data_IF_395736877032
#
_entry.id   IF_395736877032
#
_cell.length_a   1.000
_cell.length_b   1.000
_cell.length_c   1.000
_cell.angle_alpha   90.00
_cell.angle_beta   90.00
_cell.angle_gamma   90.00
#
_symmetry.space_group_name_H-M   'P 1'
#
loop_
_entity.id
_entity.type
_entity.pdbx_description
1 polymer ?
#
# COMPACT_ATOMS: atom_id res chain seq x y z
N UNK A 1 -16.39 0.41 -0.75
CA UNK A 1 -15.30 -0.02 -1.21
C UNK A 1 -15.46 0.76 -2.64
N UNK A 2 -14.09 1.86 -2.79
CA UNK A 2 -13.62 2.55 -3.76
C UNK A 2 -13.44 1.90 -4.96
N UNK A 3 -13.35 1.57 -6.42
CA UNK A 3 -12.82 1.09 -7.18
C UNK A 3 -11.13 0.72 -7.03
N UNK A 4 -10.77 -0.32 -6.76
CA UNK A 4 -8.82 -0.20 -6.45
C UNK A 4 -9.11 -1.74 -5.76
N UNK A 5 -7.81 -1.89 -5.87
CA UNK A 5 -6.80 -3.34 -5.48
C UNK A 5 -7.34 -2.97 -3.94
N UNK A 6 -7.61 -4.23 -3.30
CA UNK A 6 -7.94 -4.45 -1.87
C UNK A 6 -6.36 -4.07 -1.02
N UNK A 7 -5.45 -4.12 -1.27
CA UNK A 7 -4.01 -3.92 -1.32
C UNK A 7 -3.94 -2.53 -0.72
N UNK A 8 -4.64 -1.70 -0.98
CA UNK A 8 -4.65 -0.28 -1.61
C UNK A 8 -5.39 0.45 -0.45
N UNK A 9 -6.50 -0.41 -0.18
CA UNK A 9 -7.53 0.42 0.72
C UNK A 9 -7.09 -0.47 1.81
N UNK A 10 -6.91 -1.93 2.56
CA UNK A 10 -6.66 -2.11 3.80
C UNK A 10 -5.65 -3.55 3.72
N UNK A 11 -4.83 -3.76 4.64
CA UNK A 11 -4.09 -4.38 4.76
C UNK A 11 -3.91 -5.14 5.74
N UNK A 12 -4.38 -6.45 6.25
CA UNK A 12 -4.54 -7.34 7.21
C UNK A 12 -2.39 -7.95 7.64
N UNK A 13 -1.75 -7.04 8.72
CA UNK A 13 -0.63 -7.50 9.23
C UNK A 13 -0.22 -8.59 9.25
N UNK A 14 -1.08 -9.30 10.82
CA UNK A 14 -1.27 -10.27 10.90
C UNK A 14 -2.99 -10.20 11.61
N UNK A 15 -3.15 -11.62 11.88
CA UNK A 15 -4.49 -11.81 12.73
C UNK A 15 -4.80 -10.97 14.15
N UNK A 16 -6.18 -10.57 13.96
CA UNK A 16 -6.09 -9.29 14.90
C UNK A 16 -5.89 -7.83 14.54
N UNK A 17 -5.05 -7.41 13.72
CA UNK A 17 -4.91 -6.63 13.19
C UNK A 17 -4.78 -5.61 11.69
N UNK A 18 -4.99 -4.61 11.57
CA UNK A 18 -5.16 -4.17 10.35
C UNK A 18 -4.57 -2.57 10.10
N UNK A 19 -3.66 -2.44 8.82
CA UNK A 19 -3.44 -1.24 8.32
C UNK A 19 -4.72 -0.60 7.69
N UNK A 20 -5.45 0.19 7.62
CA UNK A 20 -6.49 0.76 7.08
C UNK A 20 -6.54 2.51 6.68
N UNK A 21 -6.93 2.56 4.96
CA UNK A 21 -7.45 3.92 4.89
C UNK A 21 -8.54 4.40 6.07
N UNK A 22 -9.01 5.64 5.52
CA UNK A 22 -10.07 5.87 6.90
C UNK A 22 -11.73 5.70 6.55
N UNK A 23 -11.37 5.61 4.77
CA UNK A 23 -13.11 5.71 4.59
C UNK A 23 -13.29 4.30 4.47
N UNK A 24 -12.48 2.95 4.73
CA UNK A 24 -12.63 1.93 4.79
C UNK A 24 -13.35 1.49 6.44
N UNK A 25 -15.06 1.27 6.29
CA UNK A 25 -15.71 1.12 7.33
C UNK A 25 -16.27 -0.24 7.59
N UNK A 26 -17.24 -0.66 8.60
CA UNK A 26 -17.79 -1.80 8.84
C UNK A 26 -16.40 -2.91 9.67
N UNK A 27 -15.64 -2.42 9.53
CA UNK A 27 -14.47 -3.74 10.42
C UNK A 27 -15.23 -4.69 11.49
N UNK A 28 -15.75 -3.92 12.48
CA UNK A 28 -16.57 -4.80 13.41
C UNK A 28 -17.63 -6.14 13.39
N UNK A 29 -18.04 -6.13 11.88
CA UNK A 29 -19.08 -7.11 11.00
C UNK A 29 -18.24 -7.75 10.23
N UNK A 30 -17.09 -7.40 9.76
CA UNK A 30 -16.13 -8.75 9.13
C UNK A 30 -14.83 -9.42 9.73
N UNK A 31 -14.06 -8.50 10.82
CA UNK A 31 -13.06 -8.42 11.57
C UNK A 31 -13.44 -7.99 13.18
N UNK A 32 -14.68 -8.62 14.40
CA UNK A 32 -14.77 -8.69 15.43
C UNK A 32 -13.66 -8.35 16.15
N UNK A 33 -13.10 -7.37 16.96
CA UNK A 33 -12.12 -7.06 17.89
C UNK A 33 -11.03 -6.98 17.29
N UNK A 34 -10.45 -6.90 16.00
CA UNK A 34 -9.48 -6.89 15.50
C UNK A 34 -9.00 -5.09 15.86
N UNK A 35 -7.46 -4.83 15.91
CA UNK A 35 -7.57 -3.60 16.16
C UNK A 35 -6.67 -3.38 14.69
N UNK A 36 -7.73 -1.76 14.52
CA UNK A 36 -7.48 -1.58 12.96
C UNK A 36 -6.75 0.29 13.07
N UNK A 37 -5.61 0.03 12.53
CA UNK A 37 -4.67 1.83 12.80
C UNK A 37 -5.48 1.88 11.13
N UNK A 38 -6.80 3.14 11.41
CA UNK A 38 -6.94 3.83 10.56
C UNK A 38 -5.80 5.17 9.96
N UNK A 39 -5.53 5.01 8.77
CA UNK A 39 -4.61 6.45 8.43
C UNK A 39 -5.31 7.89 7.88
N UNK A 40 -4.64 8.42 8.33
CA UNK A 40 -5.14 9.86 8.18
C UNK A 40 -5.35 10.26 6.45
N UNK A 41 -6.08 11.55 6.02
CA UNK A 41 -6.75 11.17 4.52
C UNK A 41 -5.23 12.41 4.57
N UNK A 42 -4.82 12.01 2.70
CA UNK A 42 -3.79 12.31 2.20
C UNK A 42 -3.87 13.88 2.56
N UNK A 43 -2.33 14.43 2.78
CA UNK A 43 -2.41 15.72 2.99
C UNK A 43 -2.16 16.43 1.75
N UNK A 44 -3.55 17.19 1.17
CA UNK A 44 -3.61 17.75 -0.36
C UNK A 44 -2.43 19.00 -0.36
N UNK A 45 -2.07 19.25 0.86
CA UNK A 45 -0.65 20.39 0.18
C UNK A 45 0.70 19.68 -0.28
N UNK A 46 1.35 18.55 -0.34
CA UNK A 46 2.01 17.25 -1.28
C UNK A 46 1.30 17.19 -2.04
N UNK A 47 0.11 16.66 -2.24
CA UNK A 47 -0.84 16.52 -3.75
C UNK A 47 -0.67 17.87 -4.56
N UNK A 48 -0.75 18.63 -3.77
CA UNK A 48 -0.62 19.95 -4.79
C UNK A 48 0.55 20.56 -5.17
N UNK A 49 1.72 20.05 -4.56
CA UNK A 49 3.30 20.05 -5.06
C UNK A 49 3.66 19.31 -6.22
N UNK A 50 3.00 18.48 -6.12
CA UNK A 50 3.33 17.22 -7.48
C UNK A 50 2.25 17.56 -8.20
N UNK A 51 1.09 18.02 -8.11
CA UNK A 51 0.53 18.51 -9.43
C UNK A 51 1.07 19.80 -10.36
N UNK A 52 1.21 20.60 -9.59
CA UNK A 52 2.22 22.33 -9.74
C UNK A 52 3.77 21.58 -10.33
N UNK A 53 3.97 20.78 -9.85
CA UNK A 53 5.03 20.33 -10.84
C UNK A 53 5.07 19.50 -12.24
N UNK A 54 4.19 18.64 -11.77
CA UNK A 54 3.23 17.73 -13.37
C UNK A 54 3.19 19.27 -14.22
N UNK A 55 1.95 20.12 -14.08
CA UNK A 55 1.84 21.25 -14.83
C UNK A 55 2.72 21.97 -15.52
N UNK A 56 4.01 22.25 -14.23
CA UNK A 56 5.08 23.26 -14.83
C UNK A 56 6.11 22.62 -16.16
N UNK A 57 6.38 21.04 -15.69
CA UNK A 57 6.72 19.98 -16.59
C UNK A 57 5.79 19.80 -17.78
N UNK A 58 5.21 20.81 -17.73
CA UNK A 58 4.46 20.57 -19.27
C UNK A 58 4.38 19.94 -20.37
N UNK A 59 4.32 18.16 -20.70
CA UNK A 59 4.66 17.54 -21.60
C UNK A 59 5.91 16.78 -21.26
N UNK A 60 6.49 17.23 -20.30
CA UNK A 60 8.10 16.19 -19.65
C UNK A 60 7.37 15.78 -18.47
N UNK A 61 7.60 14.43 -18.21
CA UNK A 61 7.05 13.34 -16.96
C UNK A 61 8.34 13.92 -15.91
N UNK A 62 7.89 14.04 -14.82
CA UNK A 62 8.60 14.50 -13.57
C UNK A 62 8.90 12.96 -13.17
N UNK A 63 10.08 12.59 -13.22
CA UNK A 63 10.39 11.63 -11.89
C UNK A 63 11.59 12.63 -11.45
N UNK A 64 11.62 11.99 -9.72
CA UNK A 64 12.82 12.55 -9.13
C UNK A 64 14.44 12.10 -9.54
N UNK A 65 14.82 12.84 -9.67
CA UNK A 65 16.42 12.32 -10.44
C UNK A 65 16.47 12.54 -11.86
N UNK A 66 15.50 12.37 -12.28
CA UNK A 66 15.33 11.82 -13.66
C UNK A 66 14.62 13.24 -14.66
N UNK A 67 14.36 14.14 -14.16
CA UNK A 67 13.36 15.66 -14.56
C UNK A 67 14.25 16.10 -16.13
N UNK A 68 15.43 15.72 -16.12
CA UNK A 68 15.99 16.19 -17.55
C UNK A 68 16.69 14.98 -18.37
N UNK A 69 16.05 13.90 -18.40
CA UNK A 69 16.28 12.72 -18.55
C UNK A 69 15.45 12.85 -19.92
N UNK A 70 15.83 13.13 -20.96
CA UNK A 70 15.39 12.81 -22.57
C UNK A 70 14.28 11.56 -22.76
N UNK A 71 15.30 10.98 -22.87
CA UNK A 71 15.27 9.31 -23.07
C UNK A 71 13.79 9.13 -22.55
N UNK A 72 13.88 9.40 -21.14
CA UNK A 72 12.86 8.63 -20.02
C UNK A 72 11.72 9.45 -20.75
N UNK A 73 11.99 10.92 -20.80
CA UNK A 73 10.71 11.70 -21.28
C UNK A 73 10.38 10.99 -22.89
N UNK A 74 11.12 10.96 -23.51
CA UNK A 74 10.41 9.82 -24.89
C UNK A 74 9.35 8.53 -24.39
N UNK A 75 10.03 7.93 -23.78
CA UNK A 75 9.62 6.79 -23.37
C UNK A 75 8.22 6.76 -22.62
N UNK A 76 7.99 7.78 -21.85
CA UNK A 76 6.99 7.92 -21.31
C UNK A 76 6.04 8.69 -22.31
N UNK A 77 5.81 9.60 -23.05
CA UNK A 77 5.40 10.42 -23.72
C UNK A 77 4.77 9.25 -25.08
N UNK A 78 5.56 8.42 -25.45
CA UNK A 78 4.97 7.53 -26.26
C UNK A 78 4.24 6.21 -26.04
N UNK A 79 5.10 5.62 -24.50
CA UNK A 79 4.79 4.18 -24.53
C UNK A 79 3.65 4.10 -23.28
N UNK A 80 3.85 5.16 -22.58
CA UNK A 80 3.02 5.43 -20.98
C UNK A 80 2.14 6.61 -20.82
N UNK A 81 2.08 7.37 -22.01
CA UNK A 81 1.11 8.73 -22.04
C UNK A 81 -0.15 8.71 -21.24
N UNK A 82 -1.03 7.72 -21.40
CA UNK A 82 -2.27 7.17 -21.30
C UNK A 82 -2.39 6.45 -19.76
N UNK A 83 -1.19 6.14 -19.24
CA UNK A 83 -1.22 5.23 -17.90
C UNK A 83 -0.50 5.63 -16.52
N UNK A 84 0.56 6.66 -16.75
CA UNK A 84 0.63 7.32 -15.68
C UNK A 84 -0.27 8.11 -14.60
N UNK A 85 -0.50 7.69 -13.36
CA UNK A 85 -1.30 8.10 -12.78
C UNK A 85 -0.96 8.93 -11.48
N UNK A 86 -1.65 9.66 -10.34
CA UNK A 86 -1.25 9.82 -9.22
C UNK A 86 -1.98 9.09 -8.42
N UNK A 87 -1.19 8.28 -7.07
CA UNK A 87 -1.43 7.66 -6.37
C UNK A 87 -1.45 8.42 -5.07
N UNK A 88 -2.71 8.36 -4.25
CA UNK A 88 -2.54 9.36 -2.56
C UNK A 88 -0.80 8.51 -2.20
N UNK A 89 -0.34 9.21 -0.87
CA UNK A 89 0.29 8.90 -0.39
C UNK A 89 0.33 8.03 0.80
N UNK A 90 -0.87 7.77 1.36
CA UNK A 90 -1.89 7.20 2.67
C UNK A 90 -1.86 5.65 1.27
N UNK A 91 -1.85 5.30 0.61
CA UNK A 91 -2.35 4.18 0.12
C UNK A 91 -0.28 3.82 -0.19
N UNK A 92 0.42 4.41 -0.16
CA UNK A 92 2.07 3.56 -0.28
C UNK A 92 2.12 3.18 1.44
N UNK A 93 1.76 3.78 2.48
CA UNK A 93 1.74 3.71 3.78
C UNK A 93 0.68 2.29 4.23
N UNK A 94 -0.55 2.26 3.68
CA UNK A 94 -1.50 0.83 3.54
C UNK A 94 -0.77 -0.27 2.82
N UNK A 95 0.13 0.05 1.40
CA UNK A 95 0.40 -0.81 0.80
C UNK A 95 1.70 -1.52 1.17
N UNK A 96 1.98 -1.94 2.27
CA UNK A 96 3.08 -2.73 3.22
C UNK A 96 3.09 -4.01 2.65
N UNK A 97 4.59 -4.46 2.68
CA UNK A 97 4.67 -5.82 2.42
C UNK A 97 5.23 -7.22 3.72
N UNK A 98 4.11 -7.57 4.31
CA UNK A 98 5.28 -8.75 5.16
C UNK A 98 5.62 -9.77 4.25
N UNK A 99 7.15 -9.85 5.29
CA UNK A 99 8.00 -10.63 4.79
C UNK A 99 7.72 -12.14 5.66
N UNK A 100 7.32 -11.79 7.11
CA UNK A 100 7.10 -13.14 7.85
C UNK A 100 6.75 -12.05 8.92
N UNK A 101 5.62 -12.99 10.41
CA UNK A 101 5.18 -12.77 11.40
C UNK A 101 5.26 -11.26 12.26
N UNK A 102 6.56 -10.91 11.79
CA UNK A 102 7.51 -10.14 12.73
C UNK A 102 8.66 -9.13 11.87
N UNK A 103 8.24 -9.39 10.51
CA UNK A 103 8.97 -8.12 9.53
C UNK A 103 7.49 -7.61 8.41
N UNK A 104 7.76 -6.05 8.63
CA UNK A 104 6.96 -5.69 7.70
C UNK A 104 7.97 -4.62 6.79
N UNK A 105 7.82 -4.87 5.65
CA UNK A 105 8.60 -3.68 4.57
C UNK A 105 7.11 -2.32 4.45
N UNK A 106 8.18 -0.83 4.96
CA UNK A 106 7.20 -0.24 5.06
C UNK A 106 8.39 1.30 3.57
N UNK A 107 7.58 1.85 2.78
CA UNK A 107 8.13 2.83 2.17
C UNK A 107 8.66 4.15 2.89
N UNK A 108 7.69 4.59 3.65
CA UNK A 108 8.11 5.75 4.74
C UNK A 108 8.59 5.55 6.15
N UNK A 109 9.43 5.74 6.37
CA UNK A 109 10.45 5.74 7.94
C UNK A 109 9.40 6.92 9.06
N UNK A 110 9.50 7.67 8.57
CA UNK A 110 8.56 8.51 9.01
C UNK A 110 6.94 8.99 9.55
N UNK A 111 6.16 7.84 9.48
CA UNK A 111 5.30 7.42 9.42
C UNK A 111 5.14 6.86 11.00
N UNK A 112 5.11 7.61 11.85
CA UNK A 112 4.83 7.12 13.05
C UNK A 112 3.99 6.72 13.63
N UNK A 113 2.36 6.66 13.31
CA UNK A 113 1.32 6.10 12.99
C UNK A 113 1.65 4.67 12.95
N UNK A 114 2.25 4.50 11.41
CA UNK A 114 2.28 3.07 11.17
C UNK A 114 3.69 2.46 11.92
N UNK A 115 4.64 3.03 12.04
CA UNK A 115 5.75 2.08 13.07
C UNK A 115 5.11 1.95 13.98
N UNK A 116 4.56 2.82 15.30
CA UNK A 116 3.97 2.66 16.47
C UNK A 116 3.25 1.52 16.26
N UNK A 117 2.31 1.31 15.59
CA UNK A 117 1.20 0.32 15.35
C UNK A 117 2.02 -0.96 15.14
N UNK A 118 2.77 -0.93 13.98
CA UNK A 118 3.65 -2.49 14.26
C UNK A 118 4.38 -2.65 15.18
N UNK A 119 5.10 -2.27 15.83
CA UNK A 119 5.68 -2.47 17.23
C UNK A 119 4.96 -3.18 18.22
N UNK A 120 3.49 -2.28 18.09
CA UNK A 120 2.56 -2.77 18.93
C UNK A 120 2.46 -4.05 19.19
N UNK A 121 1.88 -4.49 17.31
CA UNK A 121 1.38 -5.78 17.16
C UNK A 121 3.06 -6.50 16.95
N UNK A 122 4.27 -6.49 17.35
CA UNK A 122 5.49 -7.21 17.51
C UNK A 122 5.73 -7.49 16.22
N UNK A 123 5.51 -6.50 15.41
CA UNK A 123 6.19 -6.34 14.14
C UNK A 123 7.11 -5.50 13.98
N UNK A 124 8.39 -5.76 13.67
CA UNK A 124 9.30 -4.92 13.42
C UNK A 124 9.69 -4.14 11.40
N UNK A 125 9.23 -2.74 11.50
CA UNK A 125 9.41 -2.41 10.26
C UNK A 125 10.61 -2.48 9.62
N UNK A 126 10.96 -2.63 8.58
CA UNK A 126 11.80 -2.80 7.36
C UNK A 126 11.77 -1.89 6.41
N UNK A 127 12.67 -0.50 6.40
CA UNK A 127 12.33 0.51 5.50
C UNK A 127 13.02 0.15 4.24
N UNK A 128 12.49 0.52 3.16
CA UNK A 128 12.88 0.47 1.61
C UNK A 128 12.47 1.21 1.42
N UNK A 129 13.66 2.35 0.37
CA UNK A 129 13.94 3.26 0.01
C UNK A 129 12.73 2.98 -1.45
N UNK A 130 11.78 3.58 -1.40
CA UNK A 130 10.56 3.24 -2.21
C UNK A 130 10.89 4.49 -3.58
N UNK A 131 12.03 4.86 -4.22
CA UNK A 131 11.90 5.76 -5.05
C UNK A 131 11.53 6.76 -5.89
N UNK A 132 10.28 5.53 -6.58
CA UNK A 132 9.84 6.33 -8.18
C UNK A 132 8.60 5.60 -7.67
N UNK A 133 8.02 5.57 -6.47
CA UNK A 133 6.73 5.24 -6.29
C UNK A 133 5.81 6.10 -6.87
N UNK A 134 5.55 6.95 -7.05
CA UNK A 134 4.44 8.28 -7.81
C UNK A 134 4.57 7.47 -9.34
N UNK A 135 5.48 7.19 -10.01
CA UNK A 135 5.33 6.56 -11.55
C UNK A 135 5.07 5.09 -11.63
N UNK A 136 5.09 4.07 -10.39
CA UNK A 136 4.33 3.18 -10.81
C UNK A 136 3.23 2.73 -9.97
N UNK A 137 2.84 3.58 -9.26
CA UNK A 137 1.11 3.81 -9.45
C UNK A 137 0.68 2.78 -8.38
N UNK A 138 1.85 2.55 -7.70
CA UNK A 138 1.86 1.52 -6.40
C UNK A 138 2.65 1.43 -5.16
N UNK A 139 2.44 0.80 -4.46
CA UNK A 139 3.36 0.58 -3.04
C UNK A 139 4.07 -0.66 -3.20
N UNK A 140 4.81 -1.27 -1.90
CA UNK A 140 5.64 -2.57 -1.83
C UNK A 140 4.76 -3.40 -2.56
N UNK A 141 3.32 -3.93 -1.82
CA UNK A 141 2.93 -4.90 -2.03
C UNK A 141 2.29 -5.33 -3.37
N UNK A 142 2.29 -4.27 -4.01
CA UNK A 142 1.54 -3.88 -5.82
C UNK A 142 2.82 -4.54 -6.55
N UNK A 143 4.08 -3.72 -5.90
CA UNK A 143 4.91 -4.53 -7.16
C UNK A 143 5.89 -5.82 -6.70
N UNK A 144 5.16 -6.61 -6.46
CA UNK A 144 5.52 -7.92 -5.89
C UNK A 144 4.69 -9.22 -5.83
N UNK A 145 5.43 -10.45 -6.48
CA UNK A 145 4.74 -11.32 -6.44
C UNK A 145 5.37 -12.37 -5.45
N UNK A 146 4.66 -13.45 -4.51
CA UNK A 146 5.05 -13.82 -3.80
C UNK A 146 5.13 -15.24 -5.10
N UNK A 147 6.14 -16.08 -4.93
CA UNK A 147 6.13 -17.19 -5.84
C UNK A 147 6.54 -18.41 -4.99
N UNK A 148 7.23 -18.31 -3.34
CA UNK A 148 7.17 -19.61 -2.78
C UNK A 148 7.34 -18.79 -0.99
N UNK A 149 5.98 -19.26 -0.13
CA UNK A 149 5.99 -18.53 1.47
C UNK A 149 6.98 -19.71 2.08
N UNK A 150 7.87 -20.05 3.14
CA UNK A 150 7.99 -21.09 4.58
C UNK A 150 6.95 -20.27 4.80
N UNK A 151 6.38 -21.36 6.06
CA UNK A 151 5.59 -20.58 7.45
C UNK A 151 4.42 -21.44 7.54
N UNK A 152 4.14 -21.40 8.37
CA UNK A 152 2.39 -21.83 8.76
C UNK A 152 1.53 -21.15 8.60
N UNK A 153 0.21 -21.77 7.93
CA UNK A 153 -0.95 -21.47 7.41
C UNK A 153 -1.64 -20.86 9.20
N UNK A 154 -1.67 -19.65 9.34
CA UNK A 154 -2.20 -18.64 10.08
C UNK A 154 -4.26 -18.69 10.12
N UNK A 155 -4.98 -19.09 11.20
CA UNK A 155 -6.01 -18.95 11.56
C UNK A 155 -6.70 -17.57 11.64
N UNK A 156 -6.95 -16.75 10.86
CA UNK A 156 -7.39 -15.49 10.85
C UNK A 156 -8.88 -15.48 11.97
N UNK A 157 -9.14 -16.31 11.65
CA UNK A 157 -10.86 -16.69 12.53
C UNK A 157 -10.65 -17.21 13.38
N UNK A 158 -10.13 -17.91 14.26
CA UNK A 158 -9.79 -18.79 15.68
C UNK A 158 -11.50 -19.29 16.03
N UNK A 159 -12.27 -18.52 16.31
CA UNK A 159 -13.46 -18.93 16.85
C UNK A 159 -14.42 -18.99 15.57
N UNK A 160 -14.63 -19.18 14.64
CA UNK A 160 -15.27 -19.17 13.43
C UNK A 160 -15.79 -20.79 13.18
N UNK A 161 -15.72 -21.57 13.78
CA UNK A 161 -15.54 -23.11 14.03
C UNK A 161 -16.87 -23.42 13.66
N UNK A 162 -17.80 -22.70 12.80
CA UNK A 162 -19.20 -22.48 11.85
C UNK A 162 -19.22 -21.67 10.53
N UNK A 163 -18.47 -21.10 10.20
CA UNK A 163 -18.15 -20.69 8.87
C UNK A 163 -17.69 -21.72 8.05
N UNK A 164 -19.00 -22.62 7.21
CA UNK A 164 -18.42 -22.99 5.92
C UNK A 164 -18.14 -22.12 4.94
N UNK A 165 -16.51 -21.86 4.89
CA UNK A 165 -15.70 -21.28 3.90
C UNK A 165 -16.53 -22.38 2.48
N UNK A 166 -17.22 -21.84 2.07
CA UNK A 166 -17.58 -22.67 0.42
C UNK A 166 -16.03 -22.80 -0.79
N UNK A 167 -15.62 -23.62 -0.89
CA UNK A 167 -14.33 -23.91 -1.04
C UNK A 167 -14.35 -23.87 -2.93
N UNK A 168 -15.43 -22.75 -3.18
CA UNK A 168 -15.47 -22.66 -4.78
C UNK A 168 -14.99 -21.53 -5.29
N UNK A 169 -13.80 -21.23 -4.66
CA UNK A 169 -13.73 -19.84 -5.67
C UNK A 169 -11.98 -19.92 -5.54
N UNK A 170 -11.53 -21.65 -5.89
CA UNK A 170 -9.88 -21.94 -6.03
C UNK A 170 -10.12 -22.14 -7.89
N UNK A 171 -9.71 -21.76 -8.80
CA UNK A 171 -9.74 -22.02 -10.52
C UNK A 171 -8.30 -20.95 -10.57
#
# INVERSE_FOLDING_TARGET
IMEGHTDSNFHPIKPGAILSLKDVQNYEETFPGWDVCYLPDQSWSKVRKFLDLKKHNGGKWWLLGEEDNSEFTEFVETWLQDWVGYVEETVFDVNVLMLDEHHCCVSNPNNEQVNNFLKKHNVGPVYIPWRHRFFWDGGLHCITLDLQRKGTQQNYFPDSNNITINKGFFL
#
